data_IF_783721142188
#
_entry.id   IF_783721142188
#
_cell.length_a   1.000
_cell.length_b   1.000
_cell.length_c   1.000
_cell.angle_alpha   90.00
_cell.angle_beta   90.00
_cell.angle_gamma   90.00
#
_symmetry.space_group_name_H-M   'P 1'
#
loop_
_entity.id
_entity.type
_entity.pdbx_description
1 polymer ?
#
# COMPACT_ATOMS: atom_id res chain seq x y z
N UNK A 1 35.16 0.98 -32.20
CA UNK A 1 34.27 1.90 -31.86
C UNK A 1 33.69 0.87 -30.60
N UNK A 2 33.87 1.17 -29.35
CA UNK A 2 33.01 0.32 -28.81
C UNK A 2 31.36 0.64 -28.87
N UNK A 3 30.19 0.19 -28.51
CA UNK A 3 28.76 0.04 -28.32
C UNK A 3 28.63 1.34 -28.01
N UNK A 4 28.79 1.52 -27.01
CA UNK A 4 28.45 2.54 -25.75
C UNK A 4 28.91 3.96 -26.48
N UNK A 5 29.63 4.04 -27.21
CA UNK A 5 30.49 5.13 -28.20
C UNK A 5 29.35 5.53 -29.14
N UNK A 6 29.22 4.57 -30.12
CA UNK A 6 28.37 4.09 -31.13
C UNK A 6 26.63 5.08 -30.50
N UNK A 7 26.10 4.30 -29.63
CA UNK A 7 25.11 5.28 -28.96
C UNK A 7 24.82 6.64 -28.20
N UNK A 8 26.05 6.78 -27.86
CA UNK A 8 26.19 8.08 -27.29
C UNK A 8 26.23 9.35 -28.47
N UNK A 9 27.24 8.69 -29.64
CA UNK A 9 27.42 9.41 -30.88
C UNK A 9 25.87 9.82 -31.16
N UNK A 10 25.16 8.40 -31.13
CA UNK A 10 23.76 8.85 -32.05
C UNK A 10 22.55 9.66 -30.73
N UNK A 11 22.70 9.75 -29.50
CA UNK A 11 22.43 10.58 -28.61
C UNK A 11 22.55 12.06 -29.17
N UNK A 12 23.49 12.31 -28.97
CA UNK A 12 23.79 14.01 -29.53
C UNK A 12 23.25 14.28 -30.31
N UNK A 13 23.57 13.30 -31.62
CA UNK A 13 22.98 13.84 -33.01
C UNK A 13 21.13 13.45 -32.91
N UNK A 14 20.79 12.81 -32.07
CA UNK A 14 19.24 13.24 -32.30
C UNK A 14 18.98 14.19 -31.06
N UNK A 15 19.71 14.99 -30.21
CA UNK A 15 19.26 15.72 -29.31
C UNK A 15 18.87 16.56 -29.91
N UNK A 16 18.02 17.13 -30.83
CA UNK A 16 17.06 17.52 -31.56
C UNK A 16 15.80 17.47 -31.16
N UNK A 17 15.36 16.27 -31.70
CA UNK A 17 14.18 15.39 -32.03
C UNK A 17 14.39 13.55 -30.93
N UNK A 18 14.58 13.82 -29.76
CA UNK A 18 14.58 12.92 -28.74
C UNK A 18 14.20 11.83 -29.08
N UNK A 19 14.31 10.47 -29.26
CA UNK A 19 13.63 9.07 -29.42
C UNK A 19 13.65 8.36 -28.30
N UNK A 20 12.88 7.96 -27.23
CA UNK A 20 13.06 7.16 -26.18
C UNK A 20 13.89 5.50 -26.72
N UNK A 21 13.66 5.21 -27.95
CA UNK A 21 13.91 4.04 -28.01
C UNK A 21 15.75 4.06 -28.19
N UNK A 22 16.30 5.12 -28.25
CA UNK A 22 17.92 5.30 -28.45
C UNK A 22 18.42 5.42 -26.87
N UNK A 23 17.71 5.96 -25.80
CA UNK A 23 18.38 5.53 -24.64
C UNK A 23 17.77 4.85 -24.00
N UNK A 24 16.86 3.97 -24.35
CA UNK A 24 16.85 2.33 -24.10
C UNK A 24 17.82 1.74 -24.01
N UNK A 25 18.16 1.62 -25.70
CA UNK A 25 19.60 1.20 -26.01
C UNK A 25 20.38 1.40 -25.31
N UNK A 26 21.18 2.71 -24.86
CA UNK A 26 22.17 2.85 -23.95
C UNK A 26 22.07 2.20 -22.23
N UNK A 27 20.48 2.16 -21.78
CA UNK A 27 20.34 1.59 -20.37
C UNK A 27 20.15 0.35 -21.03
N UNK A 28 19.79 -0.70 -21.71
CA UNK A 28 19.87 -2.20 -22.01
C UNK A 28 21.60 -2.35 -22.46
N UNK A 29 22.55 -1.42 -22.76
CA UNK A 29 23.71 -2.13 -22.88
C UNK A 29 24.39 -1.41 -21.27
N UNK A 30 24.14 -0.97 -20.72
CA UNK A 30 24.72 -0.81 -19.19
C UNK A 30 23.70 -1.91 -18.23
N UNK A 31 22.66 -2.18 -18.64
CA UNK A 31 21.83 -3.26 -18.02
C UNK A 31 22.95 -4.72 -17.96
N UNK A 32 22.62 -4.80 -16.58
CA UNK A 32 22.99 -6.55 -16.09
C UNK A 32 22.33 -7.48 -15.42
N UNK A 33 22.79 -8.25 -14.59
CA UNK A 33 22.24 -9.08 -13.79
C UNK A 33 22.00 -8.51 -12.15
N UNK A 34 21.13 -8.62 -11.37
CA UNK A 34 21.42 -8.16 -9.74
C UNK A 34 22.64 -9.03 -9.41
N UNK A 35 22.75 -9.98 -10.26
CA UNK A 35 23.65 -10.89 -9.41
C UNK A 35 25.52 -10.68 -9.52
N UNK A 36 25.93 -9.67 -10.47
CA UNK A 36 26.75 -9.18 -10.85
C UNK A 36 27.15 -7.71 -10.55
N UNK A 37 27.37 -7.10 -9.76
CA UNK A 37 27.42 -6.28 -9.15
C UNK A 37 28.70 -5.26 -9.79
N UNK A 38 30.00 -6.52 -9.72
CA UNK A 38 31.40 -5.93 -10.58
C UNK A 38 30.95 -5.44 -11.68
N UNK A 39 30.50 -6.15 -12.78
CA UNK A 39 29.92 -5.83 -13.82
C UNK A 39 29.21 -4.65 -14.00
N UNK A 40 28.41 -4.60 -13.04
CA UNK A 40 26.86 -2.92 -13.28
C UNK A 40 28.71 -2.07 -13.04
N UNK A 41 29.62 -2.06 -11.63
CA UNK A 41 30.29 -0.81 -11.67
C UNK A 41 31.61 -0.76 -12.66
N UNK A 42 31.84 -2.22 -13.66
CA UNK A 42 32.62 -1.69 -14.42
C UNK A 42 31.89 -1.09 -15.73
N UNK A 43 30.57 -1.10 -15.96
CA UNK A 43 29.82 -1.32 -17.40
C UNK A 43 29.60 0.73 -17.12
N UNK A 44 29.22 0.90 -16.01
CA UNK A 44 29.08 2.84 -15.28
C UNK A 44 30.60 3.14 -15.49
N UNK A 45 31.66 2.28 -14.96
CA UNK A 45 33.09 3.37 -15.28
C UNK A 45 33.53 3.27 -16.20
N UNK A 46 33.15 2.21 -17.54
CA UNK A 46 33.41 2.10 -19.16
C UNK A 46 32.88 3.52 -19.62
N UNK A 47 31.22 3.80 -19.20
CA UNK A 47 30.79 4.97 -19.69
C UNK A 47 31.45 6.33 -19.19
N UNK A 48 31.68 6.86 -17.85
CA UNK A 48 32.70 7.48 -17.41
C UNK A 48 33.48 8.04 -17.85
N UNK A 49 34.25 6.61 -18.18
CA UNK A 49 35.57 7.09 -19.50
C UNK A 49 35.58 7.88 -20.32
N UNK A 50 34.70 7.34 -21.24
CA UNK A 50 33.94 7.89 -22.61
C UNK A 50 33.64 9.12 -22.17
N UNK A 51 32.86 9.32 -21.53
CA UNK A 51 32.47 11.30 -20.96
C UNK A 51 33.42 11.89 -20.85
N UNK A 52 34.45 11.39 -20.11
CA UNK A 52 35.62 12.05 -19.38
C UNK A 52 36.11 12.36 -21.01
N UNK A 53 36.50 11.68 -22.06
CA UNK A 53 36.84 11.41 -23.43
C UNK A 53 36.51 12.46 -24.27
N UNK A 54 35.35 12.20 -24.38
CA UNK A 54 34.23 13.04 -25.00
C UNK A 54 33.26 14.04 -24.48
N UNK A 55 33.69 15.25 -23.78
CA UNK A 55 32.69 15.98 -22.92
C UNK A 55 31.50 16.55 -23.76
N UNK A 56 31.43 16.61 -25.32
CA UNK A 56 30.07 16.45 -26.09
C UNK A 56 29.22 15.42 -25.62
N UNK A 57 29.32 14.05 -25.44
CA UNK A 57 28.23 13.53 -25.38
C UNK A 57 27.92 13.30 -24.03
N UNK A 58 28.17 14.09 -22.64
CA UNK A 58 27.87 15.19 -21.94
C UNK A 58 26.44 15.56 -22.01
N UNK A 59 26.95 16.89 -22.59
CA UNK A 59 25.89 17.42 -23.37
C UNK A 59 24.93 17.20 -24.33
N UNK A 60 25.10 16.53 -25.21
CA UNK A 60 24.05 15.86 -25.58
C UNK A 60 23.26 14.96 -25.01
N UNK A 61 23.83 13.95 -24.27
CA UNK A 61 22.65 13.31 -23.46
C UNK A 61 21.87 14.06 -22.80
N UNK A 62 22.49 14.87 -21.94
CA UNK A 62 22.00 15.97 -20.30
C UNK A 62 20.83 16.86 -21.71
N UNK A 63 21.41 17.20 -22.94
CA UNK A 63 20.31 17.68 -23.81
C UNK A 63 19.30 17.23 -24.43
N UNK A 64 19.26 16.02 -24.61
CA UNK A 64 17.93 14.85 -25.06
C UNK A 64 17.20 14.12 -24.53
N UNK A 65 17.77 14.04 -22.97
CA UNK A 65 16.79 13.83 -21.63
C UNK A 65 16.53 14.86 -21.13
N UNK A 66 16.75 16.30 -21.05
CA UNK A 66 15.82 17.20 -20.98
C UNK A 66 14.68 17.30 -21.76
N UNK A 67 14.97 17.11 -23.12
CA UNK A 67 13.93 17.44 -24.20
C UNK A 67 12.69 16.37 -23.86
N UNK A 68 13.65 14.99 -23.87
CA UNK A 68 12.93 14.12 -23.76
C UNK A 68 11.72 14.08 -22.62
N UNK A 69 12.10 14.57 -21.36
CA UNK A 69 11.46 14.52 -20.17
C UNK A 69 10.07 15.79 -20.22
N UNK A 70 10.59 17.00 -20.97
CA UNK A 70 10.17 18.00 -21.33
C UNK A 70 8.65 18.11 -22.02
N UNK A 71 8.79 16.71 -23.41
CA UNK A 71 7.93 16.60 -23.69
C UNK A 71 6.84 15.58 -23.23
N UNK A 72 6.82 15.25 -22.18
CA UNK A 72 6.25 14.50 -21.17
C UNK A 72 5.42 15.39 -19.76
N UNK A 73 4.49 15.07 -19.02
CA UNK A 73 3.78 16.07 -18.16
C UNK A 73 4.96 15.46 -17.32
N UNK A 74 5.21 16.88 -16.53
CA UNK A 74 6.33 16.50 -15.50
C UNK A 74 5.34 16.54 -14.10
N UNK A 75 4.57 17.27 -14.31
CA UNK A 75 3.33 17.73 -12.40
C UNK A 75 3.36 16.38 -11.77
N UNK A 76 2.88 15.28 -12.78
CA UNK A 76 2.68 13.80 -11.21
C UNK A 76 3.45 12.99 -11.20
N UNK A 77 4.83 13.01 -12.13
CA UNK A 77 6.50 12.77 -11.73
C UNK A 77 6.76 13.35 -10.40
N UNK A 78 6.49 14.81 -10.53
CA UNK A 78 7.20 15.37 -9.39
C UNK A 78 6.34 15.38 -8.10
N UNK A 79 4.94 15.17 -7.93
CA UNK A 79 3.97 15.52 -7.19
C UNK A 79 2.81 14.28 -6.58
N UNK A 80 3.51 13.21 -7.36
CA UNK A 80 2.38 11.90 -7.24
C UNK A 80 3.45 10.28 -7.24
N UNK A 81 4.55 10.61 -8.14
CA UNK A 81 5.53 9.57 -8.14
C UNK A 81 5.59 8.62 -6.58
N UNK A 82 5.55 7.82 -5.98
CA UNK A 82 6.02 7.70 -4.95
C UNK A 82 5.03 7.78 -3.84
N UNK A 83 4.61 8.61 -4.21
CA UNK A 83 3.58 9.20 -2.96
C UNK A 83 1.93 8.07 -2.81
N UNK A 84 1.27 7.90 -1.70
CA UNK A 84 0.14 7.38 -2.02
C UNK A 84 -0.88 7.38 -2.28
N UNK A 85 -1.26 6.97 -3.07
CA UNK A 85 -2.69 7.55 -3.55
C UNK A 85 -3.88 7.82 -2.65
N UNK A 86 -4.91 8.89 -3.36
CA UNK A 86 -6.02 9.49 -2.20
C UNK A 86 -7.16 8.35 -2.33
N UNK A 87 -7.23 7.48 -3.33
CA UNK A 87 -7.98 6.54 -3.13
C UNK A 87 -7.58 5.24 -2.46
N UNK A 88 -8.48 5.17 -1.38
CA UNK A 88 -8.86 4.06 -0.15
C UNK A 88 -7.88 2.52 -0.45
N UNK A 89 -7.05 2.42 0.69
CA UNK A 89 -6.76 0.91 0.39
C UNK A 89 -7.60 -0.27 -0.40
N UNK A 90 -8.60 -0.56 -0.16
CA UNK A 90 -9.41 -0.95 -0.89
C UNK A 90 -9.82 -1.35 -2.36
N UNK A 91 -9.93 0.06 -2.97
CA UNK A 91 -9.99 0.91 -4.54
C UNK A 91 -8.45 0.87 -4.82
N UNK A 92 -7.58 0.81 -4.68
CA UNK A 92 -6.09 0.75 -4.90
C UNK A 92 -6.03 -0.70 -4.97
N UNK A 93 -6.52 -1.73 -3.84
CA UNK A 93 -6.43 -3.33 -3.90
C UNK A 93 -7.21 -3.73 -5.15
N UNK A 94 -8.76 -3.29 -5.45
CA UNK A 94 -9.92 -3.72 -6.49
C UNK A 94 -9.08 -3.25 -7.88
N UNK A 95 -8.71 -1.93 -8.20
CA UNK A 95 -7.39 -1.37 -9.14
C UNK A 95 -6.64 -2.87 -10.07
N UNK A 96 -5.83 -2.82 -8.99
CA UNK A 96 -4.16 -4.02 -9.22
C UNK A 96 -5.39 -5.35 -9.04
N UNK A 97 -6.38 -5.90 -8.89
CA UNK A 97 -7.09 -6.88 -8.80
C UNK A 97 -7.43 -7.15 -10.56
N UNK A 98 -8.18 -6.14 -10.39
CA UNK A 98 -8.87 -5.60 -12.27
C UNK A 98 -8.21 -5.76 -12.66
N UNK A 99 -6.62 -5.08 -12.43
CA UNK A 99 -5.87 -5.16 -14.13
C UNK A 99 -4.69 -6.05 -14.40
N UNK A 100 -4.85 -7.33 -13.55
CA UNK A 100 -4.89 -8.77 -14.32
C UNK A 100 -5.85 -9.45 -15.20
N UNK A 101 -7.39 -9.06 -14.82
CA UNK A 101 -8.25 -9.38 -16.11
C UNK A 101 -8.38 -8.28 -17.21
N UNK A 102 -8.15 -6.97 -16.49
CA UNK A 102 -8.25 -5.88 -17.61
C UNK A 102 -7.27 -4.90 -17.51
N UNK A 103 -5.94 -4.92 -18.72
CA UNK A 103 -4.99 -4.04 -18.51
C UNK A 103 -5.53 -2.58 -18.20
N UNK A 104 -5.24 -1.59 -17.25
CA UNK A 104 -4.79 -0.26 -17.37
C UNK A 104 -4.54 0.60 -18.10
N UNK A 105 -5.34 1.33 -18.55
CA UNK A 105 -5.05 2.12 -20.29
C UNK A 105 -3.39 2.89 -19.43
N UNK A 106 -2.59 2.30 -20.01
CA UNK A 106 -1.34 3.97 -20.00
C UNK A 106 -1.94 5.10 -20.31
N UNK A 107 -1.09 6.13 -19.56
CA UNK A 107 -0.78 7.67 -19.95
C UNK A 107 0.13 7.74 -20.73
N UNK A 108 -0.13 7.87 -21.96
CA UNK A 108 0.76 7.62 -22.87
C UNK A 108 1.62 9.31 -23.31
N UNK A 109 1.36 10.22 -22.27
CA UNK A 109 1.85 11.76 -21.76
C UNK A 109 3.00 11.52 -20.75
N UNK A 110 2.52 10.99 -20.38
CA UNK A 110 3.19 10.47 -18.59
C UNK A 110 5.07 10.13 -18.66
N UNK A 111 5.91 11.15 -17.77
CA UNK A 111 6.79 10.56 -17.53
C UNK A 111 7.18 8.99 -16.74
N UNK A 112 6.15 8.64 -15.80
CA UNK A 112 6.42 7.59 -15.57
C UNK A 112 6.35 6.50 -16.58
N UNK A 113 5.35 6.32 -17.57
CA UNK A 113 5.63 5.57 -18.81
C UNK A 113 6.45 5.50 -19.28
N UNK A 114 7.61 6.36 -19.85
CA UNK A 114 8.46 6.74 -20.15
C UNK A 114 9.83 6.05 -19.24
N UNK A 115 9.31 6.54 -17.93
CA UNK A 115 10.38 5.41 -17.08
C UNK A 115 10.00 3.93 -17.11
N UNK A 116 9.25 3.58 -17.31
CA UNK A 116 8.60 2.06 -17.53
C UNK A 116 8.84 1.83 -18.72
N UNK A 117 9.47 2.15 -19.89
CA UNK A 117 9.38 1.95 -21.22
C UNK A 117 11.17 1.37 -20.76
N UNK A 118 11.68 2.58 -20.20
CA UNK A 118 12.95 2.72 -20.10
C UNK A 118 13.47 1.41 -19.09
N UNK A 119 12.85 1.27 -18.37
CA UNK A 119 13.44 0.49 -17.02
C UNK A 119 12.24 -0.68 -17.16
N UNK A 120 12.76 -1.60 -17.88
CA UNK A 120 11.48 -2.67 -18.49
C UNK A 120 11.57 -3.59 -17.62
N UNK A 121 12.10 -4.31 -16.86
CA UNK A 121 12.76 -4.97 -16.22
C UNK A 121 12.85 -5.35 -14.30
N UNK A 122 11.76 -5.62 -13.98
CA UNK A 122 11.66 -6.01 -12.39
C UNK A 122 12.91 -6.39 -11.60
N UNK A 123 14.26 -6.46 -12.36
CA UNK A 123 15.02 -6.15 -11.35
C UNK A 123 16.03 -5.01 -11.49
N UNK A 124 15.74 -4.42 -12.03
CA UNK A 124 16.22 -2.86 -13.22
C UNK A 124 17.03 -2.52 -11.27
N UNK A 125 16.07 -2.17 -10.29
CA UNK A 125 15.82 -1.84 -9.19
C UNK A 125 16.87 -1.93 -8.22
N UNK A 126 17.50 -3.42 -8.48
CA UNK A 126 18.64 -4.29 -7.83
C UNK A 126 19.53 -4.08 -8.15
N UNK A 127 19.58 -3.95 -9.73
CA UNK A 127 21.09 -3.74 -10.75
C UNK A 127 21.37 -2.62 -10.18
N UNK A 128 20.78 -1.38 -10.08
CA UNK A 128 20.84 0.39 -10.21
C UNK A 128 21.10 0.22 -8.86
N UNK A 129 20.68 -0.58 -7.75
CA UNK A 129 21.11 -0.42 -6.35
C UNK A 129 22.89 -1.05 -6.12
N UNK A 130 23.40 -1.76 -6.85
CA UNK A 130 24.88 -2.52 -6.87
C UNK A 130 25.49 -1.34 -7.54
N UNK A 131 25.45 0.20 -8.13
CA UNK A 131 26.14 1.08 -8.53
C UNK A 131 26.64 1.38 -7.69
N UNK A 132 27.84 1.91 -6.66
CA UNK A 132 28.59 2.58 -5.78
C UNK A 132 27.93 4.13 -6.42
N UNK A 133 27.93 4.84 -5.49
CA UNK A 133 27.80 5.87 -4.96
C UNK A 133 28.89 7.02 -5.57
N UNK A 134 30.02 6.71 -5.44
CA UNK A 134 31.10 7.27 -6.03
C UNK A 134 30.84 7.33 -7.57
N UNK A 135 30.30 6.55 -7.87
CA UNK A 135 30.01 6.57 -9.66
C UNK A 135 28.92 7.21 -10.04
N UNK A 136 28.00 7.08 -9.13
CA UNK A 136 26.86 7.85 -9.59
C UNK A 136 27.22 9.77 -9.24
N UNK A 137 27.98 9.83 -8.39
CA UNK A 137 28.20 11.53 -8.33
C UNK A 137 29.25 11.71 -9.42
N UNK A 138 30.35 11.05 -9.80
CA UNK A 138 31.00 11.06 -10.97
C UNK A 138 30.26 11.31 -11.98
N UNK A 139 29.43 10.38 -12.32
CA UNK A 139 28.40 10.93 -13.58
C UNK A 139 27.37 12.00 -13.52
N UNK A 140 27.29 11.99 -12.38
CA UNK A 140 26.06 13.50 -12.33
C UNK A 140 27.00 14.55 -12.92
N UNK A 141 27.94 14.93 -12.31
CA UNK A 141 28.94 15.89 -12.77
C UNK A 141 29.35 15.90 -14.01
N UNK A 142 29.78 14.82 -14.60
CA UNK A 142 29.96 14.74 -16.74
C UNK A 142 28.94 14.85 -17.02
N UNK A 143 27.85 14.74 -16.43
CA UNK A 143 25.81 15.08 -17.20
C UNK A 143 25.89 16.91 -17.28
N UNK A 144 26.78 17.63 -17.71
CA UNK A 144 26.63 19.14 -17.54
C UNK A 144 26.21 19.53 -19.05
N UNK A 145 24.90 20.69 -19.41
CA UNK A 145 24.18 21.46 -20.21
C UNK A 145 25.18 22.59 -20.77
N UNK A 146 25.58 22.66 -22.02
CA UNK A 146 26.18 23.63 -22.51
C UNK A 146 25.14 25.24 -22.48
N UNK A 147 25.72 26.53 -22.15
CA UNK A 147 24.94 27.35 -22.16
C UNK A 147 23.94 27.28 -23.16
N UNK A 148 23.44 27.08 -24.77
CA UNK A 148 23.34 27.14 -25.41
C UNK A 148 21.77 26.22 -25.68
N UNK A 149 21.54 25.70 -23.99
CA UNK A 149 20.69 24.86 -23.65
C UNK A 149 20.12 24.99 -22.24
N UNK A 150 19.98 25.80 -21.97
CA UNK A 150 19.90 26.38 -20.44
C UNK A 150 18.19 26.90 -20.56
N UNK A 151 18.10 27.08 -22.03
CA UNK A 151 16.64 27.23 -21.77
C UNK A 151 15.72 25.92 -21.21
N UNK A 152 16.16 25.14 -21.66
CA UNK A 152 15.48 23.46 -20.90
C UNK A 152 15.72 23.43 -19.93
N UNK A 153 16.91 23.70 -19.04
CA UNK A 153 17.24 23.66 -17.63
C UNK A 153 16.47 25.01 -16.86
N UNK A 154 16.54 26.07 -17.18
CA UNK A 154 14.80 26.60 -16.91
C UNK A 154 13.71 26.39 -16.70
N UNK A 155 13.20 25.47 -17.74
CA UNK A 155 12.11 24.54 -18.02
C UNK A 155 11.80 23.73 -17.08
N UNK A 156 12.88 22.77 -16.86
CA UNK A 156 12.57 21.40 -15.88
C UNK A 156 12.64 22.28 -14.41
N UNK A 157 13.69 23.71 -14.13
CA UNK A 157 13.72 24.21 -12.81
C UNK A 157 12.63 24.96 -12.33
N UNK A 158 11.61 25.36 -13.58
CA UNK A 158 10.24 25.66 -13.45
C UNK A 158 9.26 24.86 -13.05
N UNK A 159 9.45 23.51 -13.28
CA UNK A 159 8.35 22.62 -13.43
C UNK A 159 8.44 22.06 -11.89
N UNK A 160 10.05 21.73 -11.56
CA UNK A 160 9.80 21.34 -9.89
C UNK A 160 9.50 22.40 -9.20
N UNK A 161 10.09 23.62 -9.41
CA UNK A 161 9.40 24.74 -8.58
C UNK A 161 7.96 24.75 -8.11
N UNK A 162 7.06 25.05 -9.44
CA UNK A 162 5.68 24.10 -9.25
C UNK A 162 5.10 23.18 -8.64
N UNK A 163 5.99 22.38 -8.51
CA UNK A 163 5.61 20.82 -7.84
C UNK A 163 5.55 21.51 -6.77
N UNK A 164 7.16 21.65 -6.16
CA UNK A 164 7.30 22.79 -4.60
C UNK A 164 5.87 23.12 -4.45
N UNK A 165 5.13 24.49 -4.97
CA UNK A 165 3.93 24.86 -4.18
C UNK A 165 3.00 24.07 -4.56
N UNK A 166 2.76 22.70 -5.45
CA UNK A 166 1.79 21.80 -5.72
C UNK A 166 1.65 21.08 -4.14
N UNK A 167 3.02 20.59 -3.71
CA UNK A 167 2.71 19.92 -2.54
C UNK A 167 2.87 20.73 -1.63
N UNK A 168 3.42 22.16 -1.26
CA UNK A 168 3.27 22.64 -0.27
C UNK A 168 1.20 22.71 0.28
N UNK A 169 0.80 23.20 -0.80
CA UNK A 169 -0.42 23.22 -0.46
C UNK A 169 -1.04 21.88 -0.24
N UNK A 170 -0.93 20.64 -0.52
CA UNK A 170 -1.31 19.56 -0.27
C UNK A 170 -0.86 19.06 1.25
N UNK A 171 0.54 19.33 1.82
CA UNK A 171 1.07 19.14 2.98
C UNK A 171 0.09 19.85 3.71
N UNK A 172 -0.24 21.54 3.48
CA UNK A 172 -1.00 22.23 4.24
C UNK A 172 -2.67 21.54 4.54
N UNK A 173 -3.14 21.25 3.32
CA UNK A 173 -4.19 20.68 3.25
C UNK A 173 -4.60 19.14 4.19
N UNK A 174 -3.69 18.54 4.23
CA UNK A 174 -3.68 17.08 4.56
C UNK A 174 -3.05 17.25 6.32
N UNK A 175 -2.06 18.08 6.69
CA UNK A 175 -1.80 18.96 8.26
C UNK A 175 -3.07 19.56 8.68
N UNK A 176 -3.88 20.05 8.23
CA UNK A 176 -5.23 20.55 8.55
C UNK A 176 -6.32 19.83 8.39
N UNK A 177 -6.44 18.55 8.21
CA UNK A 177 -7.74 17.80 8.23
C UNK A 177 -8.16 17.51 9.11
N UNK A 178 -9.45 17.89 9.07
CA UNK A 178 -10.12 17.88 10.52
C UNK A 178 -10.49 16.58 11.17
N UNK A 179 -10.19 15.21 10.38
CA UNK A 179 -9.62 13.69 10.62
C UNK A 179 -8.58 13.86 11.84
N UNK A 180 -7.39 14.59 11.50
CA UNK A 180 -6.25 14.50 12.04
C UNK A 180 -6.61 15.43 13.05
N UNK A 181 -6.76 16.69 13.35
CA UNK A 181 -7.34 17.95 14.00
C UNK A 181 -8.17 17.08 15.23
N UNK A 182 -8.91 16.46 14.73
CA UNK A 182 -10.30 15.69 15.92
C UNK A 182 -9.43 14.62 16.58
N UNK A 183 -8.70 13.83 16.15
CA UNK A 183 -7.77 12.87 16.46
C UNK A 183 -6.75 13.17 16.96
N UNK A 184 -6.09 14.40 17.50
CA UNK A 184 -4.94 15.31 18.03
C UNK A 184 -5.39 16.57 18.19
N UNK A 185 -5.91 17.05 19.60
CA UNK A 185 -6.84 18.17 19.82
C UNK A 185 -5.51 19.38 19.93
N UNK A 186 -3.94 18.70 20.85
CA UNK A 186 -3.06 19.10 20.80
C UNK A 186 -2.17 19.93 19.65
N UNK A 187 -2.96 19.43 18.46
CA UNK A 187 -2.57 19.93 17.00
C UNK A 187 -2.47 21.32 16.50
N UNK A 188 -3.73 22.28 17.51
CA UNK A 188 -4.28 23.35 17.02
C UNK A 188 -2.82 24.02 17.05
N UNK A 189 -1.95 24.03 17.92
CA UNK A 189 -0.62 24.87 18.07
C UNK A 189 0.33 24.30 17.08
N UNK A 190 0.30 23.25 16.31
CA UNK A 190 0.71 22.52 14.82
C UNK A 190 0.21 23.37 14.13
N UNK A 191 -1.21 23.23 13.74
CA UNK A 191 -1.47 24.03 12.49
C UNK A 191 -0.55 25.22 11.90
N UNK A 192 0.07 26.16 12.98
CA UNK A 192 0.86 27.39 12.19
C UNK A 192 2.28 27.04 11.96
N UNK A 193 2.40 25.37 11.61
CA UNK A 193 3.95 24.76 11.05
C UNK A 193 3.04 24.62 9.53
N UNK A 194 2.01 23.99 9.78
CA UNK A 194 1.64 23.53 7.95
C UNK A 194 1.71 24.91 7.43
N UNK A 195 1.16 25.78 7.43
CA UNK A 195 0.60 26.91 6.96
C UNK A 195 1.96 27.73 6.83
N UNK A 196 3.33 28.05 7.96
CA UNK A 196 3.99 28.33 7.43
C UNK A 196 4.92 27.95 6.86
N UNK A 197 4.80 26.99 6.63
CA UNK A 197 5.86 25.96 5.15
C UNK A 197 5.15 25.88 4.19
N UNK A 198 4.12 26.60 3.72
CA UNK A 198 3.32 26.92 2.33
C UNK A 198 3.63 28.23 2.29
N UNK A 199 3.65 29.38 3.45
CA UNK A 199 4.35 30.56 2.80
C UNK A 199 6.18 30.77 2.95
N UNK A 200 6.61 29.86 3.43
CA UNK A 200 8.06 29.47 2.87
C UNK A 200 8.05 29.50 1.80
N UNK A 201 7.40 28.34 1.11
CA UNK A 201 7.71 27.74 -0.10
C UNK A 201 7.41 28.86 -0.91
N UNK A 202 6.48 29.24 -1.17
CA UNK A 202 6.24 30.67 -2.03
C UNK A 202 7.46 31.39 -2.38
N UNK A 203 7.51 31.66 -1.33
CA UNK A 203 8.39 32.75 -1.11
C UNK A 203 9.80 32.36 -1.64
N UNK A 204 10.26 30.98 -1.50
CA UNK A 204 11.31 30.28 -1.71
C UNK A 204 11.12 30.14 -3.27
N UNK A 205 10.14 29.85 -3.78
CA UNK A 205 10.56 29.60 -5.17
C UNK A 205 10.11 30.88 -6.08
N UNK A 206 9.15 31.58 -5.68
CA UNK A 206 9.23 33.44 -6.22
C UNK A 206 10.40 34.09 -6.10
N UNK A 207 11.42 33.86 -4.96
CA UNK A 207 12.56 34.62 -5.06
C UNK A 207 13.94 33.44 -6.09
N UNK A 208 13.78 32.43 -6.02
CA UNK A 208 14.29 31.21 -7.01
C UNK A 208 14.18 31.75 -8.60
N UNK A 209 13.10 31.40 -8.95
CA UNK A 209 12.63 32.30 -10.48
C UNK A 209 13.02 33.59 -10.73
N UNK A 210 13.15 35.02 -9.99
CA UNK A 210 13.68 35.56 -9.96
C UNK A 210 15.23 36.18 -9.90
N UNK A 211 15.96 35.31 -8.56
CA UNK A 211 17.17 35.53 -8.97
C UNK A 211 17.79 34.80 -10.31
N UNK A 212 17.59 33.88 -10.20
CA UNK A 212 17.90 32.90 -11.52
C UNK A 212 17.10 33.42 -12.84
N UNK A 213 16.74 34.36 -13.15
CA UNK A 213 15.78 35.05 -14.15
C UNK A 213 14.86 33.60 -14.54
N UNK A 214 14.31 32.90 -14.36
CA UNK A 214 13.17 31.92 -15.01
C UNK A 214 12.69 31.91 -16.03
N UNK A 215 12.24 33.22 -15.91
CA UNK A 215 10.70 33.64 -15.93
C UNK A 215 11.16 34.02 -17.90
N UNK A 216 12.33 34.32 -18.16
CA UNK A 216 13.07 34.63 -19.35
C UNK A 216 13.79 33.55 -20.19
N UNK A 217 13.47 32.09 -19.62
CA UNK A 217 14.01 30.57 -20.01
C UNK A 217 16.16 30.90 -20.10
N UNK A 218 16.18 31.67 -19.03
CA UNK A 218 18.07 31.91 -19.17
C UNK A 218 18.85 30.99 -17.94
N UNK A 219 17.85 30.79 -16.93
CA UNK A 219 18.58 30.34 -15.70
C UNK A 219 20.12 30.88 -15.41
N UNK A 220 20.15 32.40 -14.86
CA UNK A 220 21.57 32.78 -14.45
C UNK A 220 21.90 32.39 -13.17
N UNK A 221 23.56 31.96 -13.25
CA UNK A 221 23.65 32.22 -11.65
C UNK A 221 23.66 33.75 -10.97
N UNK A 222 23.11 33.85 -10.27
CA UNK A 222 22.82 34.87 -9.06
C UNK A 222 24.31 35.39 -8.53
N UNK A 223 24.36 37.08 -8.35
CA UNK A 223 25.63 36.83 -7.42
C UNK A 223 25.49 36.34 -5.49
N UNK A 224 24.03 36.50 -5.37
CA UNK A 224 23.71 35.73 -4.16
C UNK A 224 23.04 34.79 -4.09
N UNK A 225 23.16 33.34 -3.87
CA UNK A 225 22.36 32.35 -3.90
C UNK A 225 21.09 32.56 -3.17
N UNK A 226 20.07 32.20 -3.54
CA UNK A 226 18.69 31.87 -2.41
C UNK A 226 18.98 31.01 -1.87
N UNK A 227 18.79 31.91 -0.58
CA UNK A 227 18.80 30.42 0.65
C UNK A 227 17.71 29.84 0.99
N UNK A 228 17.58 28.18 0.86
CA UNK A 228 16.59 27.05 1.26
C UNK A 228 16.63 27.00 2.69
N UNK A 229 16.84 27.43 3.51
CA UNK A 229 17.06 27.28 4.83
C UNK A 229 15.75 27.07 5.13
N UNK A 230 15.44 28.40 5.24
CA UNK A 230 14.33 28.64 6.13
C UNK A 230 12.86 27.80 5.94
N UNK A 231 12.90 27.19 4.31
CA UNK A 231 12.18 26.28 3.55
C UNK A 231 12.06 24.96 4.31
N UNK A 232 14.07 24.24 4.39
CA UNK A 232 13.88 23.42 4.78
C UNK A 232 13.66 23.31 6.74
N UNK A 233 13.74 23.89 7.23
CA UNK A 233 13.39 24.16 8.62
C UNK A 233 12.12 23.88 8.46
N UNK A 234 11.08 24.98 8.00
CA UNK A 234 9.55 24.36 8.05
C UNK A 234 9.38 22.99 7.81
N UNK A 235 9.44 22.26 6.73
CA UNK A 235 9.77 21.27 5.74
C UNK A 235 10.31 20.20 7.37
N UNK A 236 11.36 20.17 8.22
CA UNK A 236 11.70 19.46 9.06
C UNK A 236 10.89 19.83 10.38
N UNK A 237 10.41 20.59 10.68
CA UNK A 237 9.34 20.92 11.71
C UNK A 237 8.12 20.44 11.84
N UNK A 238 7.70 19.99 10.27
CA UNK A 238 6.12 19.70 9.98
C UNK A 238 6.79 17.82 10.09
N UNK A 239 7.66 17.44 9.41
CA UNK A 239 8.11 16.02 9.67
C UNK A 239 8.64 15.74 10.93
N UNK A 240 8.69 16.24 12.15
CA UNK A 240 8.96 16.07 13.46
C UNK A 240 7.75 15.86 14.09
N UNK A 241 6.32 16.91 13.99
CA UNK A 241 5.30 16.76 14.03
C UNK A 241 4.51 15.49 13.29
N UNK A 242 4.79 15.30 12.44
CA UNK A 242 4.46 13.73 11.53
C UNK A 242 4.87 12.67 12.53
N UNK A 243 6.08 12.09 12.72
CA UNK A 243 6.92 11.31 13.50
C UNK A 243 6.24 11.53 14.70
N UNK A 244 5.83 12.49 15.16
CA UNK A 244 5.05 12.52 16.97
C UNK A 244 3.93 11.69 16.58
N UNK A 245 3.39 12.34 15.85
CA UNK A 245 1.66 12.07 15.78
C UNK A 245 1.52 10.10 15.18
N UNK A 246 2.55 10.10 14.17
CA UNK A 246 2.46 8.77 13.63
C UNK A 246 3.12 7.28 15.34
N UNK A 247 3.77 8.12 16.12
CA UNK A 247 4.09 7.46 17.64
C UNK A 247 2.97 7.42 18.26
N UNK A 248 2.34 7.94 18.21
CA UNK A 248 0.76 8.36 19.10
C UNK A 248 -0.01 7.19 18.14
N UNK A 249 -0.15 7.11 17.11
CA UNK A 249 -0.94 6.22 16.07
C UNK A 249 -0.86 5.36 16.78
N UNK A 250 0.94 4.82 16.29
CA UNK A 250 0.42 2.97 17.05
C UNK A 250 0.10 2.39 18.14
N UNK A 251 0.31 3.69 19.42
CA UNK A 251 -0.20 3.40 20.58
C UNK A 251 -1.89 3.26 20.95
N UNK A 252 -2.76 4.09 20.21
CA UNK A 252 -4.13 4.28 20.45
C UNK A 252 -5.14 3.73 18.98
N UNK A 253 -4.62 2.94 18.26
CA UNK A 253 -5.31 2.35 17.09
C UNK A 253 -5.88 3.07 16.08
N UNK A 254 -5.88 3.31 15.43
CA UNK A 254 -6.46 4.78 14.37
C UNK A 254 -7.04 3.68 13.11
N UNK A 255 -8.18 4.79 12.32
CA UNK A 255 -8.73 4.19 10.93
C UNK A 255 -7.27 4.15 10.32
N UNK A 256 -7.59 3.48 9.34
CA UNK A 256 -6.21 3.09 7.89
C UNK A 256 -6.93 4.51 7.41
N UNK A 257 -7.63 5.41 7.45
CA UNK A 257 -8.09 6.57 6.49
C UNK A 257 -6.73 7.51 6.87
N UNK A 258 -6.90 7.56 8.51
CA UNK A 258 -5.44 8.54 8.96
C UNK A 258 -4.29 8.13 8.81
N UNK A 259 -4.16 6.94 8.88
CA UNK A 259 -2.81 5.87 8.91
C UNK A 259 -1.93 6.36 7.11
N UNK A 260 -2.84 6.08 6.38
CA UNK A 260 -2.87 6.56 4.86
C UNK A 260 -2.64 8.15 5.01
N UNK A 261 -2.97 9.18 5.51
CA UNK A 261 -3.16 10.60 5.12
C UNK A 261 -1.78 10.76 6.02
N UNK A 262 -1.10 10.51 7.16
CA UNK A 262 0.54 10.14 7.59
C UNK A 262 1.17 9.80 6.47
N UNK A 263 0.85 8.61 6.30
CA UNK A 263 1.80 7.93 4.98
C UNK A 263 2.15 9.00 3.81
N UNK A 264 0.78 9.60 3.48
CA UNK A 264 0.77 10.51 2.15
C UNK A 264 1.59 11.59 2.70
N UNK A 265 1.51 12.25 3.79
CA UNK A 265 2.07 13.31 4.40
C UNK A 265 3.75 13.01 4.54
N UNK A 266 3.45 12.04 5.28
CA UNK A 266 5.53 12.14 5.68
C UNK A 266 5.92 11.98 3.84
N UNK A 267 5.33 11.07 2.79
CA UNK A 267 6.13 11.09 1.20
C UNK A 267 6.52 12.12 0.84
N UNK A 268 5.34 13.19 1.38
CA UNK A 268 4.97 14.94 0.24
C UNK A 268 6.04 15.41 1.23
N UNK A 269 6.28 15.77 2.07
CA UNK A 269 7.47 16.17 2.89
C UNK A 269 8.75 15.66 2.36
N UNK A 270 9.15 14.60 2.33
CA UNK A 270 10.04 13.98 2.24
C UNK A 270 10.47 14.52 -0.24
N UNK A 271 9.34 14.17 -0.48
CA UNK A 271 9.50 15.00 -2.00
C UNK A 271 10.01 16.21 -2.15
N UNK A 272 9.32 17.00 -1.03
CA UNK A 272 8.99 18.65 -1.42
C UNK A 272 11.01 18.46 -0.97
N UNK A 273 11.22 18.07 0.17
CA UNK A 273 12.61 17.68 0.27
C UNK A 273 13.24 17.94 -0.66
N UNK A 274 13.73 16.74 -1.12
CA UNK A 274 13.86 16.27 -2.35
C UNK A 274 13.97 17.35 -3.49
N UNK A 275 13.16 17.76 -3.69
CA UNK A 275 12.85 18.86 -4.69
C UNK A 275 13.61 20.75 -4.47
N UNK A 276 13.51 20.59 -2.77
CA UNK A 276 14.15 21.68 -2.60
C UNK A 276 15.84 21.62 -2.82
N UNK A 277 16.16 20.53 -2.43
CA UNK A 277 17.90 20.26 -2.95
C UNK A 277 17.97 20.04 -4.18
N UNK A 278 17.42 19.85 -5.02
CA UNK A 278 17.08 19.59 -6.35
C UNK A 278 17.27 20.84 -7.16
N UNK A 279 16.76 21.88 -6.71
CA UNK A 279 17.13 23.69 -7.33
C UNK A 279 18.25 24.16 -6.51
N UNK A 280 18.43 23.79 -5.31
CA UNK A 280 19.30 24.21 -4.54
C UNK A 280 21.24 24.57 -5.39
N UNK A 281 21.67 25.92 -5.48
CA UNK A 281 22.90 25.79 -5.97
C UNK A 281 24.10 25.07 -5.28
N UNK A 282 23.57 24.33 -4.60
CA UNK A 282 25.02 23.39 -3.82
C UNK A 282 25.01 22.10 -4.83
N UNK A 283 26.25 21.80 -5.66
CA UNK A 283 26.16 20.76 -6.20
C UNK A 283 25.89 19.44 -5.94
N UNK A 284 26.60 19.29 -4.26
CA UNK A 284 26.74 18.39 -3.90
C UNK A 284 25.25 17.62 -3.29
N UNK A 285 24.50 18.73 -2.91
CA UNK A 285 23.01 18.12 -3.12
C UNK A 285 22.01 17.98 -3.48
N UNK A 286 22.46 18.76 -4.64
CA UNK A 286 21.73 18.73 -6.39
C UNK A 286 21.65 17.38 -6.22
N UNK A 287 23.21 16.80 -6.37
CA UNK A 287 23.37 15.56 -7.48
C UNK A 287 22.90 14.28 -6.61
N UNK A 288 22.85 14.45 -5.29
CA UNK A 288 22.54 13.83 -4.56
C UNK A 288 20.55 13.03 -4.74
N UNK A 289 19.94 14.76 -4.65
CA UNK A 289 18.65 15.05 -5.07
C UNK A 289 18.30 13.95 -6.44
N UNK A 290 19.56 14.33 -7.33
CA UNK A 290 18.72 13.77 -8.51
C UNK A 290 18.95 12.55 -8.54
N UNK A 291 20.01 11.77 -7.99
CA UNK A 291 19.92 10.21 -8.02
C UNK A 291 18.68 9.62 -6.67
N UNK A 292 18.50 10.44 -6.01
CA UNK A 292 17.20 9.54 -5.18
C UNK A 292 16.07 10.14 -5.72
N UNK A 293 15.92 10.87 -6.33
CA UNK A 293 14.71 10.98 -7.36
C UNK A 293 14.94 9.92 -8.44
N UNK A 294 15.85 9.41 -9.06
CA UNK A 294 15.48 8.45 -10.38
C UNK A 294 15.63 7.22 -9.50
N UNK A 295 16.07 6.64 -8.50
CA UNK A 295 16.09 5.61 -7.95
C UNK A 295 14.10 5.23 -7.38
N UNK A 296 14.09 6.97 -6.92
CA UNK A 296 12.39 6.69 -6.45
C UNK A 296 11.57 6.42 -7.53
N UNK A 297 11.92 7.19 -8.70
CA UNK A 297 11.00 6.53 -9.67
C UNK A 297 11.13 5.28 -10.59
N UNK A 298 12.00 4.75 -10.67
CA UNK A 298 12.51 3.39 -10.95
C UNK A 298 11.94 2.47 -10.42
N UNK A 299 11.92 2.65 -8.59
CA UNK A 299 11.37 1.99 -8.09
C UNK A 299 9.64 1.81 -8.04
N UNK A 300 9.23 3.24 -7.95
CA UNK A 300 7.84 3.48 -7.67
C UNK A 300 7.11 2.66 -9.20
N UNK A 301 8.09 2.99 -10.43
CA UNK A 301 7.85 2.51 -11.35
C UNK A 301 7.19 0.54 -11.46
N UNK A 302 8.61 -0.11 -11.00
CA UNK A 302 8.54 -1.58 -11.29
C UNK A 302 7.79 -1.77 -9.91
N UNK A 303 7.10 -1.39 -9.10
CA UNK A 303 6.15 -1.56 -8.06
C UNK A 303 4.83 -1.13 -8.43
N UNK A 304 4.38 -0.51 -9.15
CA UNK A 304 2.91 0.16 -9.58
C UNK A 304 2.05 -0.99 -9.62
N UNK A 305 2.13 -2.13 -10.06
CA UNK A 305 1.35 -3.17 -10.02
C UNK A 305 1.10 -4.47 -8.93
N UNK A 306 2.61 -3.99 -8.08
CA UNK A 306 2.45 -4.95 -7.40
C UNK A 306 1.43 -5.12 -5.98
N UNK A 307 0.57 -5.90 -5.99
CA UNK A 307 0.04 -6.56 -5.14
C UNK A 307 0.62 -6.43 -3.82
N UNK A 308 1.54 -6.99 -3.74
CA UNK A 308 2.55 -7.65 -2.49
C UNK A 308 3.05 -6.69 -2.08
N UNK A 309 3.57 -5.38 -2.92
CA UNK A 309 4.20 -4.26 -2.08
C UNK A 309 2.70 -3.57 -1.54
N UNK A 310 1.64 -3.05 -2.25
CA UNK A 310 0.47 -2.51 -1.94
C UNK A 310 0.14 -3.69 -0.67
N UNK A 311 0.27 -4.61 -0.02
CA UNK A 311 0.15 -5.13 1.03
C UNK A 311 1.41 -4.80 2.11
N UNK A 312 2.49 -4.91 1.71
CA UNK A 312 3.38 -4.69 2.79
C UNK A 312 3.58 -3.37 3.15
N UNK A 313 2.89 -2.35 2.91
CA UNK A 313 3.02 -1.42 2.83
C UNK A 313 1.58 -1.06 4.21
N UNK A 314 0.65 -1.58 4.13
CA UNK A 314 -0.46 -1.74 4.79
C UNK A 314 -0.45 -2.60 5.83
N UNK A 315 0.45 -3.98 5.54
CA UNK A 315 -0.12 -5.33 6.66
C UNK A 315 0.23 -5.32 7.66
N UNK A 316 1.09 -4.67 8.69
CA UNK A 316 0.77 -3.95 9.54
C UNK A 316 -0.65 -3.54 10.47
N UNK A 317 -1.10 -3.01 9.88
CA UNK A 317 -2.37 -2.13 10.15
C UNK A 317 -3.66 -2.99 9.60
N UNK A 318 -3.55 -3.20 8.54
CA UNK A 318 -4.53 -4.67 8.02
C UNK A 318 -4.66 -5.55 8.94
N UNK A 319 -3.51 -6.11 9.45
CA UNK A 319 -3.54 -7.19 10.48
C UNK A 319 -3.98 -6.99 12.07
N UNK A 320 -3.75 -5.68 12.44
CA UNK A 320 -4.42 -5.56 13.26
C UNK A 320 -5.71 -4.78 13.74
N UNK A 321 -6.19 -4.17 12.60
CA UNK A 321 -7.43 -4.10 12.37
C UNK A 321 -8.59 -5.19 12.32
N UNK A 322 -7.74 -6.14 11.45
CA UNK A 322 -8.85 -7.27 11.80
C UNK A 322 -9.00 -8.10 12.32
N UNK A 323 -7.69 -7.89 13.26
CA UNK A 323 -7.49 -8.79 14.75
C UNK A 323 -8.54 -8.08 15.95
N UNK A 324 -8.42 -7.09 15.88
CA UNK A 324 -9.31 -5.79 16.86
C UNK A 324 -10.86 -5.92 16.67
N UNK A 325 -11.30 -5.85 15.22
CA UNK A 325 -12.70 -6.39 14.77
C UNK A 325 -13.03 -7.76 14.83
N UNK A 326 -11.86 -8.49 14.79
CA UNK A 326 -12.40 -9.90 15.04
C UNK A 326 -12.29 -10.25 16.69
N UNK A 327 -11.67 -9.44 17.54
CA UNK A 327 -11.42 -9.84 18.88
C UNK A 327 -12.59 -8.93 19.51
N UNK A 328 -12.93 -8.13 19.36
CA UNK A 328 -14.35 -7.67 19.72
C UNK A 328 -15.24 -8.29 19.77
N UNK A 329 -15.22 -9.54 18.30
CA UNK A 329 -16.63 -10.21 18.09
C UNK A 329 -16.37 -11.65 18.93
N UNK A 330 -14.92 -11.99 18.64
CA UNK A 330 -14.39 -13.14 19.93
C UNK A 330 -14.72 -12.56 21.29
N UNK A 331 -14.69 -12.01 21.71
CA UNK A 331 -14.71 -11.42 23.23
C UNK A 331 -16.24 -12.19 23.90
N UNK A 332 -17.00 -12.20 22.92
CA UNK A 332 -18.25 -12.87 23.45
C UNK A 332 -18.17 -14.52 23.84
N UNK A 333 -17.18 -14.69 22.55
CA UNK A 333 -16.94 -16.45 23.05
C UNK A 333 -16.34 -16.71 24.25
N UNK A 334 -15.88 -15.43 24.92
CA UNK A 334 -14.75 -16.15 26.27
C UNK A 334 -15.66 -15.74 27.67
N UNK A 335 -15.62 -16.38 28.27
CA UNK A 335 -16.75 -16.56 29.28
C UNK A 335 -15.82 -16.95 30.95
N UNK A 336 -16.14 -16.01 31.61
CA UNK A 336 -14.94 -16.37 32.65
C UNK A 336 -15.51 -16.27 34.23
N UNK A 337 -16.64 -16.54 34.23
CA UNK A 337 -17.34 -17.03 35.07
C UNK A 337 -19.02 -17.37 34.78
N UNK A 338 -19.34 -18.77 36.09
CA UNK A 338 -20.52 -20.08 35.93
C UNK A 338 -21.87 -18.80 35.46
N UNK A 339 -22.10 -17.89 35.42
CA UNK A 339 -23.13 -17.07 34.53
C UNK A 339 -23.02 -16.85 33.14
N UNK A 340 -21.91 -16.85 32.57
CA UNK A 340 -21.17 -16.60 31.26
C UNK A 340 -21.16 -18.26 30.55
N UNK A 341 -20.83 -19.09 31.35
CA UNK A 341 -21.05 -20.17 30.96
C UNK A 341 -22.25 -21.11 30.82
N UNK A 342 -23.31 -20.69 31.75
CA UNK A 342 -24.89 -20.97 31.34
C UNK A 342 -25.46 -20.09 30.17
N UNK A 343 -25.05 -19.25 29.66
CA UNK A 343 -25.72 -18.31 28.80
C UNK A 343 -24.56 -18.75 27.64
N UNK A 344 -23.53 -19.25 27.25
CA UNK A 344 -23.03 -19.80 26.20
C UNK A 344 -23.57 -21.38 25.90
N UNK A 345 -24.12 -22.08 26.82
CA UNK A 345 -24.76 -23.48 27.15
C UNK A 345 -26.46 -22.93 25.99
N UNK A 346 -27.00 -22.25 26.54
CA UNK A 346 -28.05 -21.86 26.35
C UNK A 346 -28.36 -21.46 24.84
N UNK A 347 -27.10 -20.65 24.46
CA UNK A 347 -27.33 -20.15 23.00
C UNK A 347 -26.21 -20.94 22.12
N UNK A 348 -25.63 -22.07 22.58
CA UNK A 348 -24.97 -23.16 21.58
C UNK A 348 -26.11 -24.31 21.69
N UNK A 349 -27.03 -24.44 22.82
CA UNK A 349 -28.60 -25.11 22.58
C UNK A 349 -29.19 -25.05 21.35
N UNK A 350 -29.38 -23.47 21.50
CA UNK A 350 -30.01 -22.90 20.42
C UNK A 350 -29.38 -23.19 18.74
N UNK A 351 -28.10 -23.25 18.63
CA UNK A 351 -27.49 -23.72 17.61
C UNK A 351 -27.61 -24.92 17.27
N UNK A 352 -27.58 -26.05 18.30
CA UNK A 352 -27.73 -27.34 18.06
C UNK A 352 -28.92 -27.75 17.27
N UNK A 353 -29.92 -27.38 17.80
CA UNK A 353 -31.64 -27.37 17.51
C UNK A 353 -31.75 -26.99 16.03
N UNK A 354 -31.08 -25.73 15.69
CA UNK A 354 -30.97 -25.32 13.93
C UNK A 354 -30.46 -26.64 13.45
N UNK A 355 -29.31 -26.62 14.10
CA UNK A 355 -28.38 -27.31 12.79
C UNK A 355 -28.82 -29.10 12.75
N UNK A 356 -29.29 -29.45 13.58
CA UNK A 356 -30.48 -30.68 13.54
C UNK A 356 -31.79 -30.64 12.67
N UNK A 357 -32.03 -29.33 12.38
CA UNK A 357 -33.28 -29.34 11.55
C UNK A 357 -32.41 -29.19 9.89
N UNK A 358 -31.78 -28.68 10.07
CA UNK A 358 -30.91 -28.22 8.87
C UNK A 358 -30.53 -29.26 7.91
N UNK A 359 -30.01 -30.30 9.22
CA UNK A 359 -29.39 -31.82 8.77
C UNK A 359 -30.73 -32.61 8.06
N UNK A 360 -31.85 -32.89 8.80
CA UNK A 360 -33.32 -32.90 8.40
C UNK A 360 -33.47 -32.51 7.26
N UNK A 361 -33.69 -31.46 6.89
CA UNK A 361 -34.04 -30.75 5.87
C UNK A 361 -32.90 -31.16 4.63
N UNK A 362 -31.84 -31.63 4.97
CA UNK A 362 -30.80 -31.26 3.57
C UNK A 362 -30.95 -32.75 3.24
N UNK A 363 -31.15 -33.81 4.54
CA UNK A 363 -31.72 -35.34 4.14
C UNK A 363 -32.90 -35.50 3.67
N UNK A 364 -33.79 -34.94 3.69
CA UNK A 364 -35.30 -34.79 3.02
C UNK A 364 -34.70 -34.32 1.80
N UNK A 365 -34.23 -33.13 1.43
CA UNK A 365 -33.88 -32.53 -0.02
C UNK A 365 -33.37 -33.24 -0.57
N UNK A 366 -32.60 -34.63 -0.59
CA UNK A 366 -31.76 -35.84 -1.32
C UNK A 366 -32.69 -36.33 -1.49
N UNK A 367 -34.25 -36.83 -1.60
CA UNK A 367 -35.41 -37.39 -2.20
C UNK A 367 -35.83 -36.82 -2.86
N UNK A 368 -35.49 -35.39 -3.54
CA UNK A 368 -36.29 -34.51 -4.72
C UNK A 368 -34.85 -35.56 -5.52
N UNK A 369 -35.47 -35.39 -7.09
CA UNK A 369 -34.77 -36.07 -7.70
C UNK A 369 -34.61 -34.35 -9.00
N UNK A 370 -33.18 -33.90 -8.41
CA UNK A 370 -33.00 -32.67 -8.81
C UNK A 370 -31.57 -33.31 -9.73
N UNK A 371 -31.10 -32.46 -10.79
CA UNK A 371 -30.10 -32.26 -11.49
C UNK A 371 -29.32 -31.97 -10.60
N UNK A 372 -27.57 -32.35 -10.53
CA UNK A 372 -26.31 -32.07 -9.78
C UNK A 372 -26.11 -30.71 -9.13
N UNK A 373 -26.67 -29.85 -10.43
CA UNK A 373 -26.36 -28.11 -10.27
C UNK A 373 -27.41 -27.95 -8.64
N UNK A 374 -28.58 -28.94 -9.18
CA UNK A 374 -29.88 -27.87 -8.52
C UNK A 374 -29.60 -28.66 -7.09
N UNK A 375 -28.99 -29.71 -6.94
CA UNK A 375 -28.86 -30.19 -5.25
C UNK A 375 -27.52 -29.45 -4.90
N UNK A 376 -26.79 -28.93 -5.98
CA UNK A 376 -25.79 -28.30 -4.96
C UNK A 376 -26.43 -26.65 -4.76
N UNK A 377 -26.83 -26.42 -5.49
CA UNK A 377 -27.81 -25.02 -5.35
C UNK A 377 -28.41 -25.40 -3.33
N UNK A 378 -29.47 -26.20 -3.50
CA UNK A 378 -29.81 -26.75 -2.48
C UNK A 378 -29.55 -26.43 -1.19
N UNK A 379 -28.88 -26.89 -1.46
CA UNK A 379 -27.41 -27.68 -0.39
C UNK A 379 -27.15 -26.58 -0.05
N UNK A 380 -26.55 -25.28 -0.85
CA UNK A 380 -25.84 -24.11 -0.58
C UNK A 380 -26.81 -23.20 0.31
N UNK A 381 -28.15 -23.33 0.08
CA UNK A 381 -29.17 -22.30 0.44
C UNK A 381 -29.38 -22.82 2.19
N UNK A 382 -29.34 -23.99 1.83
CA UNK A 382 -29.71 -24.63 3.58
C UNK A 382 -28.50 -24.54 4.32
N UNK A 383 -27.76 -24.55 4.14
CA UNK A 383 -26.47 -24.10 5.33
C UNK A 383 -26.52 -23.00 5.06
N UNK A 384 -26.73 -22.01 3.97
CA UNK A 384 -25.92 -20.21 3.97
C UNK A 384 -27.40 -19.76 4.85
N UNK A 385 -28.62 -19.75 4.23
CA UNK A 385 -29.40 -19.37 5.46
C UNK A 385 -29.96 -19.68 6.32
N UNK A 386 -29.52 -21.36 7.28
CA UNK A 386 -29.48 -21.89 8.53
C UNK A 386 -28.29 -21.08 9.10
N UNK A 387 -27.12 -20.80 8.28
CA UNK A 387 -26.09 -19.94 9.28
C UNK A 387 -26.54 -18.73 9.71
N UNK A 388 -27.06 -17.93 9.12
CA UNK A 388 -27.94 -16.76 9.01
C UNK A 388 -28.87 -16.72 10.24
N UNK A 389 -29.52 -17.77 9.76
CA UNK A 389 -30.78 -17.56 11.04
C UNK A 389 -30.55 -18.13 12.36
N UNK A 390 -29.06 -18.83 12.31
CA UNK A 390 -28.57 -19.02 13.54
C UNK A 390 -27.86 -17.61 14.06
N UNK A 391 -27.04 -16.88 13.38
CA UNK A 391 -26.46 -15.79 13.85
C UNK A 391 -28.46 -14.37 14.27
N UNK A 392 -29.12 -14.34 13.19
CA UNK A 392 -30.08 -13.47 13.72
C UNK A 392 -31.13 -14.01 14.93
N UNK A 393 -30.72 -15.25 15.17
CA UNK A 393 -31.67 -15.66 16.85
C UNK A 393 -30.28 -15.70 17.78
N UNK A 394 -29.21 -15.11 17.53
CA UNK A 394 -28.18 -15.31 18.63
C UNK A 394 -27.64 -16.39 18.90
N UNK A 395 -27.98 -17.26 18.15
CA UNK A 395 -27.47 -18.59 18.38
C UNK A 395 -26.02 -18.82 18.21
N UNK A 396 -25.07 -19.82 18.70
CA UNK A 396 -24.09 -19.94 18.51
C UNK A 396 -23.62 -21.51 18.51
N UNK A 397 -22.61 -21.15 17.62
CA UNK A 397 -22.22 -22.81 16.65
C UNK A 397 -20.57 -22.92 17.10
N UNK A 398 -20.19 -24.28 17.83
CA UNK A 398 -19.22 -24.11 18.24
C UNK A 398 -17.49 -24.30 17.29
N UNK A 399 -18.11 -24.37 15.78
CA UNK A 399 -17.18 -24.64 14.95
C UNK A 399 -16.70 -23.11 14.88
N UNK A 400 -17.40 -22.20 14.96
CA UNK A 400 -16.75 -20.31 14.59
C UNK A 400 -15.80 -20.10 15.52
N UNK A 401 -16.42 -20.86 16.73
CA UNK A 401 -15.48 -20.24 18.17
C UNK A 401 -14.08 -20.10 17.75
N UNK A 402 -12.78 -20.90 17.34
CA UNK A 402 -11.91 -21.47 17.02
C UNK A 402 -10.91 -19.71 16.32
N UNK A 403 -11.56 -19.89 14.82
CA UNK A 403 -11.38 -18.78 14.27
C UNK A 403 -11.55 -17.54 14.95
N UNK A 404 -12.71 -16.89 15.56
CA UNK A 404 -12.90 -15.71 16.44
C UNK A 404 -12.17 -15.97 17.86
N UNK A 405 -11.78 -16.55 18.53
CA UNK A 405 -10.64 -16.82 19.68
C UNK A 405 -9.29 -16.77 19.36
N UNK A 406 -8.84 -17.10 18.26
CA UNK A 406 -7.77 -16.39 17.59
C UNK A 406 -7.41 -15.03 17.82
N UNK A 407 -8.15 -14.65 17.00
CA UNK A 407 -7.90 -12.88 17.04
C UNK A 407 -8.05 -12.37 18.27
N UNK A 408 -8.61 -12.82 19.30
CA UNK A 408 -8.64 -12.67 20.85
C UNK A 408 -6.99 -12.70 21.41
N UNK A 409 -5.94 -14.11 21.11
CA UNK A 409 -5.60 -14.70 21.62
C UNK A 409 -4.18 -13.73 20.57
N UNK A 410 -4.56 -12.99 19.42
CA UNK A 410 -3.57 -12.52 18.34
C UNK A 410 -3.53 -11.12 19.13
N UNK A 411 -4.51 -10.18 19.97
CA UNK A 411 -4.55 -9.27 20.33
C UNK A 411 -3.72 -9.12 21.03
N UNK A 412 -3.85 -10.02 22.47
CA UNK A 412 -3.75 -9.99 23.81
C UNK A 412 -1.59 -10.10 23.59
N UNK A 413 -1.07 -10.99 22.65
CA UNK A 413 0.50 -11.22 21.86
C UNK A 413 0.40 -9.63 21.91
N UNK A 414 -0.18 -9.10 21.29
CA UNK A 414 -0.03 -7.51 20.10
C UNK A 414 0.08 -6.55 21.20
N UNK A 415 -0.31 -6.56 22.50
CA UNK A 415 -0.84 -5.12 23.64
C UNK A 415 0.52 -5.04 24.64
N UNK A 416 1.09 -6.69 24.89
CA UNK A 416 1.76 -6.30 26.04
C UNK A 416 3.60 -5.29 25.75
N UNK A 417 3.62 -4.49 26.62
CA UNK A 417 5.01 -3.88 26.24
C UNK A 417 5.77 -4.07 27.96
N UNK A 418 5.51 -5.14 28.29
CA UNK A 418 5.50 -5.61 29.90
C UNK A 418 6.72 -6.70 29.83
N UNK A 419 6.92 -6.79 31.25
CA UNK A 419 7.55 -7.87 31.35
C UNK A 419 6.83 -9.34 30.64
N UNK A 420 7.89 -10.73 29.92
CA UNK A 420 7.65 -11.73 29.55
C UNK A 420 6.70 -12.68 30.39
N UNK A 421 6.69 -12.60 31.59
CA UNK A 421 6.12 -13.79 32.40
C UNK A 421 4.61 -12.76 32.97
N UNK A 422 4.62 -11.68 32.51
CA UNK A 422 3.16 -11.27 33.06
C UNK A 422 2.43 -11.61 32.04
N UNK A 423 3.12 -11.35 30.93
CA UNK A 423 2.04 -11.91 29.44
C UNK A 423 1.92 -13.74 29.26
N UNK A 424 2.68 -14.00 29.57
CA UNK A 424 2.47 -15.54 29.53
C UNK A 424 1.43 -16.15 30.33
N UNK A 425 1.33 -15.24 31.76
CA UNK A 425 0.11 -15.61 32.52
C UNK A 425 -1.30 -15.11 32.18
N UNK A 426 -1.28 -13.86 31.46
CA UNK A 426 -2.18 -13.39 31.33
C UNK A 426 -3.20 -14.50 29.75
N UNK A 427 -2.01 -14.78 29.12
CA UNK A 427 -2.14 -15.57 28.10
C UNK A 427 -2.72 -16.86 28.49
N UNK A 428 -2.34 -17.69 29.51
CA UNK A 428 -2.54 -19.11 29.88
C UNK A 428 -4.04 -18.81 30.37
N UNK A 429 -4.25 -18.14 30.98
CA UNK A 429 -6.02 -17.67 31.57
C UNK A 429 -6.61 -17.71 30.34
N UNK A 430 -6.66 -16.46 29.58
CA UNK A 430 -7.05 -16.71 28.47
C UNK A 430 -7.27 -17.82 27.60
N UNK A 431 -6.50 -18.67 27.68
CA UNK A 431 -6.64 -19.73 26.83
C UNK A 431 -6.94 -21.16 27.51
N UNK A 432 -7.27 -20.69 28.94
CA UNK A 432 -7.66 -21.73 29.53
C UNK A 432 -9.71 -21.55 29.77
N UNK A 433 -9.63 -19.93 29.38
CA UNK A 433 -11.33 -19.31 29.29
C UNK A 433 -11.94 -19.74 28.59
N UNK A 434 -10.77 -19.77 27.25
CA UNK A 434 -11.42 -20.20 25.75
C UNK A 434 -11.48 -21.51 25.82
N UNK A 435 -10.41 -22.69 26.31
CA UNK A 435 -10.64 -23.70 26.25
C UNK A 435 -12.57 -24.38 27.30
N UNK A 436 -12.27 -23.86 28.24
CA UNK A 436 -13.65 -24.33 28.76
C UNK A 436 -14.81 -23.69 28.07
N UNK A 437 -15.32 -22.38 27.53
CA UNK A 437 -15.95 -21.52 26.91
C UNK A 437 -16.51 -22.70 25.84
N UNK A 438 -15.32 -23.00 25.10
CA UNK A 438 -15.29 -24.03 23.91
C UNK A 438 -15.94 -25.34 23.82
N UNK A 439 -15.53 -26.22 24.86
CA UNK A 439 -15.92 -27.25 25.52
C UNK A 439 -17.25 -27.37 25.74
N UNK A 440 -18.27 -26.02 26.91
CA UNK A 440 -19.27 -26.15 26.94
C UNK A 440 -20.09 -25.67 25.56
N UNK A 441 -19.64 -24.86 24.74
CA UNK A 441 -20.24 -24.89 23.41
C UNK A 441 -20.59 -26.07 22.92
N UNK A 442 -19.92 -26.84 22.56
CA UNK A 442 -19.48 -28.30 22.06
C UNK A 442 -20.75 -28.89 22.57
N UNK A 443 -20.89 -29.10 23.97
CA UNK A 443 -21.60 -29.61 24.74
C UNK A 443 -23.09 -28.93 24.33
N UNK A 444 -23.33 -27.63 24.73
CA UNK A 444 -24.64 -27.45 24.20
C UNK A 444 -25.50 -28.06 22.56
N UNK A 445 -24.52 -27.81 21.32
CA UNK A 445 -24.40 -28.12 20.42
C UNK A 445 -24.99 -29.65 20.50
N UNK A 446 -24.21 -30.20 20.89
CA UNK A 446 -24.48 -31.80 20.78
C UNK A 446 -26.15 -32.22 22.23
N UNK A 447 -25.84 -31.51 22.76
CA UNK A 447 -26.95 -32.14 23.51
C UNK A 447 -28.51 -31.96 23.03
N UNK A 448 -28.68 -30.70 22.44
CA UNK A 448 -30.03 -30.85 21.40
C UNK A 448 -29.99 -30.96 20.38
N UNK A 449 -28.47 -31.33 19.55
CA UNK A 449 -28.72 -31.62 18.06
C UNK A 449 -29.02 -33.45 18.29
N UNK A 450 -28.63 -34.03 19.40
CA UNK A 450 -28.89 -35.17 19.17
C UNK A 450 -30.37 -35.71 19.29
N UNK A 451 -30.53 -35.38 20.44
CA UNK A 451 -32.21 -35.56 20.66
C UNK A 451 -33.48 -35.42 19.35
N UNK A 452 -33.13 -33.77 19.15
CA UNK A 452 -33.88 -33.56 18.41
C UNK A 452 -33.47 -34.11 16.73
N UNK A 453 -32.70 -34.52 16.46
CA UNK A 453 -32.05 -35.92 14.98
C UNK A 453 -32.97 -36.74 15.18
N UNK A 454 -32.98 -37.37 17.02
CA UNK A 454 -33.59 -38.81 17.09
C UNK A 454 -35.27 -38.64 17.34
N UNK A 455 -35.67 -37.47 17.87
CA UNK A 455 -37.17 -37.24 17.46
C UNK A 455 -37.69 -37.09 15.98
N UNK A 456 -36.84 -36.44 15.19
CA UNK A 456 -37.26 -36.42 13.90
C UNK A 456 -37.59 -37.41 13.00
N UNK A 457 -36.61 -38.15 13.59
CA UNK A 457 -36.35 -39.84 13.01
C UNK A 457 -37.26 -40.43 12.98
N UNK A 458 -37.61 -40.86 15.19
CA UNK A 458 -38.73 -40.95 15.12
C UNK A 458 -40.39 -40.82 14.53
N UNK A 459 -40.56 -39.72 14.22
CA UNK A 459 -41.63 -38.62 13.62
C UNK A 459 -41.81 -39.42 12.52
N UNK A 460 -40.54 -39.32 11.07
CA UNK A 460 -40.71 -40.00 10.46
C UNK A 460 -40.82 -40.94 9.84
N UNK A 461 -40.37 -42.23 10.96
CA UNK A 461 -40.99 -43.74 11.14
C UNK A 461 -41.85 -43.99 11.34
N UNK A 462 -42.41 -43.18 12.44
CA UNK A 462 -43.65 -43.48 12.83
C UNK A 462 -44.57 -42.80 11.63
N UNK A 463 -44.11 -42.00 10.93
CA UNK A 463 -45.29 -41.74 9.54
C UNK A 463 -45.44 -42.41 8.71
N UNK A 464 -44.50 -43.15 8.20
CA UNK A 464 -44.28 -44.20 7.70
C UNK A 464 -44.70 -45.63 7.59
N UNK A 465 -44.69 -46.10 9.04
CA UNK A 465 -45.27 -47.17 9.19
C UNK A 465 -46.82 -47.31 9.35
N UNK A 466 -47.48 -46.11 9.59
CA UNK A 466 -48.83 -45.66 9.83
C UNK A 466 -49.40 -45.57 7.92
N UNK A 467 -48.65 -45.08 7.33
CA UNK A 467 -48.59 -44.50 5.72
C UNK A 467 -48.88 -46.21 5.26
N UNK A 468 -47.94 -47.16 5.67
CA UNK A 468 -47.57 -48.33 4.90
C UNK A 468 -49.05 -49.20 6.14
N UNK A 469 -49.45 -48.96 7.44
CA UNK A 469 -50.49 -49.85 7.49
C UNK A 469 -51.86 -49.34 6.87
N UNK A 470 -51.94 -47.97 6.47
CA UNK A 470 -53.19 -47.24 5.87
C UNK A 470 -53.18 -47.83 4.34
N UNK A 471 -51.82 -48.04 3.88
CA UNK A 471 -51.88 -49.19 2.44
C UNK A 471 -52.19 -49.87 2.71
N UNK A 472 -51.96 -50.94 3.63
CA UNK A 472 -52.32 -52.27 3.61
C UNK A 472 -53.83 -52.48 3.26
N UNK A 473 -54.33 -51.55 4.86
CA UNK A 473 -55.76 -51.70 5.02
C UNK A 473 -56.69 -51.66 3.77
N UNK A 474 -56.20 -50.72 3.06
CA UNK A 474 -56.53 -50.35 1.61
C UNK A 474 -56.40 -51.39 0.22
N UNK A 475 -55.80 -52.30 0.48
CA UNK A 475 -55.15 -53.21 -0.32
C UNK A 475 -55.81 -54.98 0.05
N UNK A 476 -56.72 -54.75 1.07
CA UNK A 476 -57.63 -56.04 1.20
C UNK A 476 -58.86 -55.65 0.60
N UNK A 477 -58.94 -57.24 -0.65
CA UNK A 477 -60.09 -56.84 -1.19
C UNK A 477 -61.74 -56.69 -0.87
#
# INVERSE_FOLDING_TARGET
MSELKRILQQITALSDVPDPAVLKRLIDELRVSDKEPALANQNIQTLIDILHQHPEYGDGLSSFVLKLIIQYRQISLYTDTGIMSDQGFFNSLRRLVGHRFLPILPQDDSVVELVGYLFDKRTDERWLANIETKKWDELVQLLRVEEKHLDLVATAKNSILNAIIILSYRISGLGLHPDLMDSYPQMLNYSASFVAQNQEAVLFVNQYRQAHELDTLTDITPEQAVDPAPLLVMIEQCEDIVATIRKRIYKTGISIRLTNMMLRLDQSLQRMRILTELVTDDNQRRDRAVIELIQTLITTTNRRYSIGHLIDNNTKLLSRKVTENASRVGEHYISTDKTGYQKMLKKASIGGFVIAFMATIKILAYQLALAPMGRAFINSMIYGLGFVFIHVIRGTVATKQPAMTAAAIASTISEGSGKKSHQLNKLSELVVDILRTQFIAIMGNVMLAIPTYHLFCLVTVHRRTDDWYRKSRSSTP
#
